data_IF_495080075901
#
_entry.id   IF_495080075901
#
_cell.length_a   1.000
_cell.length_b   1.000
_cell.length_c   1.000
_cell.angle_alpha   90.00
_cell.angle_beta   90.00
_cell.angle_gamma   90.00
#
_symmetry.space_group_name_H-M   'P 1'
#
loop_
_entity.id
_entity.type
_entity.pdbx_description
1 polymer ?
#
# COMPACT_ATOMS: atom_id res chain seq x y z
N UNK A 1 2.37 -9.46 -22.54
CA UNK A 1 2.61 -8.59 -21.21
C UNK A 1 1.31 -8.38 -21.04
N UNK A 2 0.48 -8.20 -19.46
CA UNK A 2 -0.75 -8.67 -18.68
C UNK A 2 -1.34 -7.26 -19.01
N UNK A 3 -2.72 -6.51 -19.05
CA UNK A 3 -3.53 -5.69 -19.63
C UNK A 3 -3.47 -5.25 -18.00
N UNK A 4 -3.22 -3.45 -17.92
CA UNK A 4 -3.66 -3.00 -16.28
C UNK A 4 -5.31 -3.51 -16.29
N UNK A 5 -6.17 -3.30 -16.85
CA UNK A 5 -7.31 -3.82 -16.39
C UNK A 5 -7.49 -5.49 -15.73
N UNK A 6 -6.62 -6.11 -16.07
CA UNK A 6 -6.55 -7.46 -15.37
C UNK A 6 -6.20 -7.40 -13.65
N UNK A 7 -5.54 -6.17 -13.40
CA UNK A 7 -4.86 -5.75 -12.30
C UNK A 7 -6.06 -4.82 -11.36
N UNK A 8 -6.76 -3.77 -12.29
CA UNK A 8 -6.69 -3.00 -11.27
C UNK A 8 -8.59 -2.78 -12.32
N UNK A 9 -9.51 -2.59 -11.17
CA UNK A 9 -11.01 -2.21 -11.39
C UNK A 9 -10.60 -0.61 -12.40
N UNK A 10 -10.42 -1.00 -13.46
CA UNK A 10 -11.00 0.43 -14.42
C UNK A 10 -12.56 0.75 -14.22
N UNK A 11 -13.42 -0.12 -14.30
CA UNK A 11 -14.62 0.22 -13.98
C UNK A 11 -15.30 1.06 -13.43
N UNK A 12 -14.65 0.70 -12.16
CA UNK A 12 -15.07 1.28 -10.96
C UNK A 12 -14.06 2.74 -10.66
N UNK A 13 -12.82 2.66 -10.93
CA UNK A 13 -11.99 3.36 -10.76
C UNK A 13 -11.31 3.73 -12.17
N UNK A 14 -11.30 4.87 -13.43
CA UNK A 14 -10.93 4.53 -14.27
C UNK A 14 -10.09 6.06 -14.00
N UNK A 15 -8.61 5.13 -13.58
CA UNK A 15 -7.66 6.04 -13.16
C UNK A 15 -6.86 6.49 -14.58
N UNK A 16 -7.05 5.23 -15.46
CA UNK A 16 -6.81 5.50 -16.84
C UNK A 16 -7.07 6.68 -17.89
N UNK A 17 -7.97 7.40 -17.48
CA UNK A 17 -8.80 8.46 -18.30
C UNK A 17 -8.83 9.36 -17.62
N UNK A 18 -7.55 9.70 -17.66
CA UNK A 18 -7.11 11.44 -16.50
C UNK A 18 -8.54 12.31 -17.41
N UNK A 19 -8.75 12.49 -18.43
CA UNK A 19 -9.36 13.54 -18.62
C UNK A 19 -10.91 13.40 -18.87
N UNK A 20 -11.58 12.27 -17.80
CA UNK A 20 -13.01 12.37 -17.72
C UNK A 20 -13.36 12.68 -16.97
N UNK A 21 -15.01 12.92 -16.69
CA UNK A 21 -15.33 13.52 -15.25
C UNK A 21 -15.67 12.51 -14.68
N UNK A 22 -15.13 11.39 -14.36
CA UNK A 22 -15.47 10.51 -13.84
C UNK A 22 -14.08 10.19 -13.33
N UNK A 23 -12.97 10.16 -13.75
CA UNK A 23 -11.61 10.59 -13.15
C UNK A 23 -11.81 11.63 -12.05
N UNK A 24 -12.06 13.12 -12.53
CA UNK A 24 -12.08 14.40 -11.69
C UNK A 24 -13.38 14.11 -10.38
N UNK A 25 -13.81 13.31 -10.39
CA UNK A 25 -14.87 12.78 -9.26
C UNK A 25 -14.20 11.71 -8.33
N UNK A 26 -13.58 11.18 -9.08
CA UNK A 26 -12.63 10.09 -8.08
C UNK A 26 -11.14 10.49 -7.58
N UNK A 27 -10.80 11.75 -8.45
CA UNK A 27 -9.62 12.23 -7.35
C UNK A 27 -10.09 13.79 -6.37
N UNK A 28 -11.39 14.33 -6.65
CA UNK A 28 -11.88 15.07 -5.95
C UNK A 28 -12.82 14.17 -4.22
N UNK A 29 -12.93 13.40 -4.34
CA UNK A 29 -13.40 11.95 -3.68
C UNK A 29 -12.25 11.67 -2.81
N UNK A 30 -10.90 11.05 -3.56
CA UNK A 30 -9.50 11.06 -2.74
C UNK A 30 -8.98 12.24 -1.98
N UNK A 31 -9.12 13.52 -2.66
CA UNK A 31 -8.81 14.24 -1.57
C UNK A 31 -9.58 14.81 -0.50
N UNK A 32 -10.65 15.17 -0.92
CA UNK A 32 -11.37 15.23 0.17
C UNK A 32 -11.42 14.19 1.69
N UNK A 33 -11.35 12.94 1.43
CA UNK A 33 -10.94 12.17 2.16
C UNK A 33 -9.72 11.81 2.94
N UNK A 34 -8.68 11.80 2.15
CA UNK A 34 -7.52 12.06 2.59
C UNK A 34 -7.50 13.82 3.52
N UNK A 35 -8.06 14.91 3.19
CA UNK A 35 -8.34 16.08 4.21
C UNK A 35 -9.30 15.80 5.20
N UNK A 36 -9.94 15.00 5.13
CA UNK A 36 -10.79 15.08 6.35
C UNK A 36 -10.20 13.97 7.42
N UNK A 37 -9.50 12.46 6.96
CA UNK A 37 -9.49 11.58 7.70
C UNK A 37 -8.23 11.06 7.60
N UNK A 38 -7.32 12.14 6.75
CA UNK A 38 -6.13 11.65 6.88
C UNK A 38 -5.46 10.51 5.62
N UNK A 39 -7.04 9.61 5.56
CA UNK A 39 -6.66 8.45 4.92
C UNK A 39 -8.09 8.32 3.98
N UNK A 40 -7.66 7.31 2.65
CA UNK A 40 -8.41 7.23 1.70
C UNK A 40 -8.76 5.52 1.37
N UNK A 41 -10.08 4.78 1.57
CA UNK A 41 -10.35 3.46 1.32
C UNK A 41 -11.08 3.44 -0.28
N UNK A 42 -10.22 2.65 -0.96
CA UNK A 42 -10.78 1.97 -2.22
C UNK A 42 -11.23 0.63 -1.97
N UNK A 43 -12.43 -0.12 -2.17
CA UNK A 43 -12.91 -1.22 -2.07
C UNK A 43 -12.73 -1.69 -3.43
N UNK A 44 -12.16 -2.73 -3.30
CA UNK A 44 -12.15 -3.43 -3.99
C UNK A 44 -11.20 -3.06 -5.94
N UNK A 45 -10.52 -2.18 -5.39
CA UNK A 45 -9.55 -1.78 -6.22
C UNK A 45 -8.46 -2.48 -7.09
N UNK A 46 -8.01 -3.10 -6.59
CA UNK A 46 -7.46 -4.47 -7.21
C UNK A 46 -7.99 -5.54 -7.38
N UNK A 47 -8.82 -6.32 -8.40
CA UNK A 47 -8.87 -7.44 -8.80
C UNK A 47 -8.78 -8.53 -7.84
N UNK A 48 -10.27 -9.53 -7.34
CA UNK A 48 -9.75 -10.72 -6.75
C UNK A 48 -8.27 -11.20 -7.52
N UNK A 49 -8.60 -11.62 -8.20
CA UNK A 49 -7.89 -12.45 -9.07
C UNK A 49 -5.78 -12.22 -9.17
N UNK A 50 -5.96 -10.61 -9.14
CA UNK A 50 -4.43 -10.32 -9.25
C UNK A 50 -4.26 -10.16 -7.80
N UNK A 51 -4.63 -9.94 -7.04
CA UNK A 51 -4.31 -10.29 -5.01
C UNK A 51 -4.01 -11.84 -4.90
N UNK A 52 -4.67 -12.30 -5.53
CA UNK A 52 -4.68 -13.95 -5.47
C UNK A 52 -3.18 -14.23 -6.00
N UNK A 53 -3.07 -13.48 -7.29
CA UNK A 53 -1.56 -13.99 -7.62
C UNK A 53 -0.20 -13.49 -7.12
N UNK A 54 -0.68 -11.86 -6.80
CA UNK A 54 0.52 -11.00 -5.83
C UNK A 54 0.44 -12.16 -4.18
N UNK A 55 -0.32 -12.82 -3.59
CA UNK A 55 -0.51 -13.77 -2.70
C UNK A 55 0.33 -14.85 -2.60
N UNK A 56 0.17 -15.76 -4.14
CA UNK A 56 0.75 -16.78 -4.48
C UNK A 56 2.37 -16.65 -4.67
N UNK A 57 2.66 -15.32 -5.29
CA UNK A 57 4.06 -15.07 -5.36
C UNK A 57 4.98 -14.79 -4.02
N UNK A 58 4.16 -13.79 -3.01
CA UNK A 58 4.86 -13.63 -2.06
C UNK A 58 4.80 -15.13 -1.26
N UNK A 59 4.08 -16.05 -1.39
CA UNK A 59 4.27 -17.01 -0.52
C UNK A 59 4.83 -18.19 -1.66
N UNK A 60 5.21 -18.30 -2.57
CA UNK A 60 6.62 -18.99 -3.34
C UNK A 60 8.10 -18.44 -3.08
N UNK A 61 8.25 -16.91 -2.38
CA UNK A 61 9.18 -16.46 -2.17
C UNK A 61 9.83 -16.50 -0.61
N UNK A 62 8.92 -17.46 0.18
CA UNK A 62 8.87 -16.99 1.80
C UNK A 62 10.57 -17.39 1.91
N UNK A 63 10.86 -18.19 1.22
CA UNK A 63 12.34 -18.74 1.86
C UNK A 63 13.26 -17.35 1.44
N UNK A 64 13.18 -16.33 1.00
CA UNK A 64 14.15 -15.53 0.55
C UNK A 64 13.38 -13.84 1.14
N UNK A 65 12.01 -14.39 2.33
CA UNK A 65 12.13 -13.10 2.69
C UNK A 65 12.90 -12.97 4.25
N UNK A 66 13.19 -11.57 4.51
CA UNK A 66 13.95 -10.87 5.35
C UNK A 66 13.42 -11.25 6.43
N UNK A 67 13.26 -12.00 7.15
CA UNK A 67 12.35 -11.67 8.82
C UNK A 67 13.03 -11.28 9.39
N UNK A 68 12.82 -10.05 10.51
CA UNK A 68 12.78 -8.91 11.76
C UNK A 68 12.15 -9.50 12.93
N UNK A 69 12.32 -9.35 14.22
CA UNK A 69 11.58 -9.65 15.23
C UNK A 69 12.41 -8.52 16.17
N UNK A 70 10.97 -7.99 16.91
CA UNK A 70 11.68 -6.82 18.00
C UNK A 70 10.66 -6.52 18.52
N UNK A 71 10.83 -5.68 20.28
CA UNK A 71 10.18 -5.02 20.63
C UNK A 71 10.28 -3.60 20.41
N UNK A 72 9.34 -2.86 20.18
CA UNK A 72 9.18 -1.72 20.65
C UNK A 72 8.29 -0.91 21.37
N UNK A 73 8.51 0.07 21.81
CA UNK A 73 7.09 1.29 21.91
C UNK A 73 7.04 1.78 20.59
N UNK A 74 5.89 3.04 20.72
CA UNK A 74 5.63 3.78 19.43
C UNK A 74 6.30 4.66 18.97
N UNK A 75 7.50 5.07 19.35
CA UNK A 75 8.59 6.02 19.40
C UNK A 75 9.77 5.68 19.00
N UNK A 76 9.69 3.68 19.05
CA UNK A 76 11.20 3.44 18.60
C UNK A 76 12.36 3.93 19.96
N UNK A 77 11.91 3.97 21.26
CA UNK A 77 12.27 4.53 22.00
C UNK A 77 13.05 3.14 23.34
N UNK A 78 14.11 3.66 23.83
CA UNK A 78 14.38 2.69 25.32
C UNK A 78 13.31 2.57 26.32
N UNK A 79 13.57 2.14 26.76
CA UNK A 79 12.17 2.45 28.43
C UNK A 79 12.73 3.20 29.22
N UNK A 80 11.79 4.22 29.65
CA UNK A 80 11.97 5.41 30.07
C UNK A 80 11.38 5.14 31.88
N UNK A 81 12.08 3.99 32.96
CA UNK A 81 12.05 4.16 34.23
C UNK A 81 11.17 5.34 34.98
N UNK A 82 11.81 6.62 34.56
CA UNK A 82 11.00 7.90 35.48
C UNK A 82 9.59 8.23 34.85
N UNK A 83 8.85 7.72 33.86
CA UNK A 83 7.67 7.70 33.35
C UNK A 83 6.59 6.81 34.54
N UNK A 84 4.77 7.06 34.17
CA UNK A 84 3.91 6.15 34.74
C UNK A 84 3.98 4.85 33.60
N UNK A 85 4.13 3.67 34.26
CA UNK A 85 3.95 2.48 33.47
C UNK A 85 3.02 2.19 32.55
N UNK A 86 1.72 2.67 32.53
CA UNK A 86 1.10 3.15 31.62
C UNK A 86 1.02 4.31 30.46
N UNK A 87 2.38 5.18 31.07
CA UNK A 87 3.07 5.59 29.39
C UNK A 87 3.41 4.99 28.47
N UNK A 88 2.58 5.82 26.85
CA UNK A 88 3.10 4.63 25.44
C UNK A 88 4.41 4.67 25.40
N UNK A 89 5.63 5.30 26.18
CA UNK A 89 6.73 4.95 26.09
C UNK A 89 7.40 3.56 26.61
N UNK A 90 6.75 3.61 27.67
CA UNK A 90 6.93 2.42 28.34
C UNK A 90 6.01 0.55 28.12
N UNK A 91 5.37 0.88 26.98
CA UNK A 91 4.33 0.40 26.67
C UNK A 91 4.88 -0.67 25.30
N UNK A 92 5.62 -1.53 25.74
CA UNK A 92 6.79 -2.35 24.30
C UNK A 92 5.61 -3.39 23.69
N UNK A 93 5.43 -3.68 22.39
CA UNK A 93 4.71 -4.45 21.76
C UNK A 93 5.67 -5.31 20.90
N UNK A 94 5.73 -6.93 20.87
CA UNK A 94 6.22 -7.79 20.51
C UNK A 94 6.24 -7.43 18.81
N UNK A 95 6.40 -7.33 17.85
CA UNK A 95 6.45 -7.29 16.29
C UNK A 95 7.65 -8.29 15.46
N UNK A 96 6.78 -8.83 14.45
CA UNK A 96 7.44 -9.49 13.45
C UNK A 96 7.12 -9.13 12.05
N UNK A 97 8.10 -8.83 11.36
CA UNK A 97 7.85 -8.30 10.35
C UNK A 97 8.73 -8.87 9.54
N UNK A 98 8.00 -9.55 7.74
CA UNK A 98 9.08 -10.32 6.87
C UNK A 98 9.19 -8.95 5.78
N UNK A 99 10.11 -8.85 5.00
CA UNK A 99 10.05 -7.93 3.66
C UNK A 99 10.88 -9.08 2.51
N UNK A 100 10.11 -8.61 1.77
CA UNK A 100 10.77 -9.27 0.38
C UNK A 100 10.90 -8.09 -0.52
N UNK A 101 12.21 -8.75 -1.35
CA UNK A 101 12.76 -7.21 -2.33
C UNK A 101 11.94 -7.19 -3.34
N UNK A 102 11.97 -6.42 -4.18
CA UNK A 102 11.22 -6.21 -5.49
C UNK A 102 12.05 -7.03 -6.54
N UNK A 103 12.84 -7.03 -6.45
CA UNK A 103 14.32 -7.77 -7.31
C UNK A 103 14.18 -9.41 -7.32
N UNK A 104 13.84 -9.90 -5.87
CA UNK A 104 13.09 -11.28 -6.04
C UNK A 104 11.63 -11.72 -6.56
N UNK A 105 11.09 -10.83 -6.82
CA UNK A 105 9.27 -10.93 -7.54
C UNK A 105 9.77 -11.11 -8.74
N UNK A 106 8.90 -11.95 -9.28
CA UNK A 106 9.17 -12.35 -10.65
C UNK A 106 9.08 -11.58 -11.96
N UNK A 107 9.55 -11.78 -12.86
CA UNK A 107 9.29 -11.29 -14.11
C UNK A 107 7.83 -10.68 -14.59
N UNK A 108 7.04 -11.28 -14.38
CA UNK A 108 5.35 -11.29 -14.76
C UNK A 108 4.68 -10.89 -13.47
N UNK A 109 5.52 -9.93 -12.53
CA UNK A 109 5.02 -10.06 -11.26
C UNK A 109 3.70 -8.83 -11.48
N UNK A 110 2.62 -9.01 -10.92
CA UNK A 110 1.91 -7.83 -10.29
C UNK A 110 1.70 -7.20 -10.15
N UNK A 111 2.60 -7.33 -8.48
CA UNK A 111 3.22 -5.93 -7.62
C UNK A 111 4.34 -5.02 -8.50
N UNK A 112 5.00 -5.66 -9.39
CA UNK A 112 5.77 -4.97 -9.55
C UNK A 112 5.32 -3.79 -10.45
N UNK A 113 3.98 -4.53 -11.65
CA UNK A 113 3.52 -4.10 -13.06
C UNK A 113 3.01 -2.84 -12.06
N UNK A 114 2.11 -3.02 -10.85
CA UNK A 114 1.26 -1.67 -10.44
C UNK A 114 2.16 -0.94 -9.96
N UNK A 115 3.01 -1.12 -9.51
CA UNK A 115 4.10 0.04 -8.96
C UNK A 115 4.15 0.89 -9.72
N UNK A 116 4.80 -0.02 -11.21
CA UNK A 116 5.35 1.10 -11.66
C UNK A 116 4.32 1.49 -13.54
N UNK A 117 3.21 1.73 -12.77
CA UNK A 117 2.15 2.62 -14.03
C UNK A 117 2.42 3.59 -13.73
N UNK A 118 2.49 4.48 -14.52
CA UNK A 118 2.15 6.00 -14.76
C UNK A 118 0.86 6.74 -14.27
N UNK A 119 -0.19 5.79 -15.00
CA UNK A 119 -1.93 6.23 -14.36
C UNK A 119 -1.99 5.60 -13.07
N UNK A 120 -0.79 4.89 -12.24
CA UNK A 120 -1.34 4.86 -10.72
C UNK A 120 -0.19 6.22 -10.13
N UNK A 121 0.64 6.45 -10.31
CA UNK A 121 1.00 8.00 -9.85
C UNK A 121 0.72 8.91 -10.58
N UNK A 122 0.46 8.73 -11.44
CA UNK A 122 -0.64 10.19 -11.58
C UNK A 122 -1.77 10.37 -10.81
N UNK A 123 -2.67 9.46 -10.65
CA UNK A 123 -3.59 9.03 -9.79
C UNK A 123 -3.28 9.79 -7.97
N UNK A 124 -2.34 8.60 -7.75
CA UNK A 124 -1.85 9.46 -6.63
C UNK A 124 -1.20 10.42 -6.33
N UNK A 125 -0.81 10.99 -7.03
CA UNK A 125 -0.06 12.57 -7.67
C UNK A 125 -1.18 13.90 -7.58
N UNK A 126 -2.51 13.36 -7.75
CA UNK A 126 -3.63 14.12 -8.04
C UNK A 126 -4.22 13.93 -6.80
N UNK A 127 -4.43 13.16 -6.46
CA UNK A 127 -4.93 12.77 -5.56
C UNK A 127 -4.40 13.46 -3.94
N UNK A 128 -2.82 13.80 -3.85
CA UNK A 128 -2.49 14.45 -2.98
C UNK A 128 -1.94 15.45 -2.80
N UNK A 129 -2.42 16.17 -4.54
CA UNK A 129 -1.96 17.58 -4.81
C UNK A 129 -0.37 18.29 -4.84
N UNK A 130 0.02 16.82 -5.01
CA UNK A 130 1.73 16.87 -5.20
C UNK A 130 2.59 17.55 -6.54
N UNK A 131 1.60 17.23 -7.29
CA UNK A 131 2.43 17.88 -8.90
C UNK A 131 1.63 18.73 -9.28
#
# INVERSE_FOLDING_TARGET
MKDIKEIINLEKYPINDIGSLKYKELTNYTRKQLNEDGCCVLPNFIKEDSIKRMKDEAERNLEKVHWTKDSHNPYFTKDDETLPKDHPKRIFTYRESGYLNSDDLEKDSDLNKFYDLEEMLKFVSDSLEVF
#
